data_IF_477091914060
#
_entry.id   IF_477091914060
#
_cell.length_a   1.000
_cell.length_b   1.000
_cell.length_c   1.000
_cell.angle_alpha   90.00
_cell.angle_beta   90.00
_cell.angle_gamma   90.00
#
_symmetry.space_group_name_H-M   'P 1'
#
loop_
_entity.id
_entity.type
_entity.pdbx_description
1 polymer ?
#
# COMPACT_ATOMS: atom_id res chain seq x y z
N UNK A 1 1.66 -18.54 -5.03
CA UNK A 1 3.38 -18.01 -4.34
C UNK A 1 4.32 -19.14 -4.10
N UNK A 2 5.46 -19.28 -4.94
CA UNK A 2 6.31 -19.79 -4.28
C UNK A 2 7.24 -19.38 -2.78
N UNK A 3 7.80 -20.30 -2.23
CA UNK A 3 8.14 -19.98 -0.95
C UNK A 3 9.48 -18.46 -1.18
N UNK A 4 9.59 -17.58 -0.47
CA UNK A 4 9.98 -16.48 -0.44
C UNK A 4 9.56 -15.64 -2.18
N UNK A 5 8.21 -15.97 -2.34
CA UNK A 5 8.07 -14.97 -2.99
C UNK A 5 6.62 -13.88 -2.47
N UNK A 6 6.43 -12.77 -3.07
CA UNK A 6 5.61 -11.59 -2.52
C UNK A 6 4.27 -11.85 -3.45
N UNK A 7 3.14 -11.57 -2.90
CA UNK A 7 2.02 -10.87 -3.63
C UNK A 7 1.73 -9.23 -3.00
N UNK A 8 1.15 -9.00 -4.11
CA UNK A 8 1.12 -7.60 -4.02
C UNK A 8 -0.74 -7.30 -4.45
N UNK A 9 -1.45 -6.66 -3.49
CA UNK A 9 -2.69 -6.39 -3.92
C UNK A 9 -3.16 -4.87 -3.53
N UNK A 10 -5.02 -4.21 -3.87
CA UNK A 10 -4.99 -2.99 -3.61
C UNK A 10 -6.49 -3.47 -3.06
N UNK A 11 -6.90 -3.05 -2.22
CA UNK A 11 -8.13 -3.25 -1.78
C UNK A 11 -8.97 -2.00 -1.24
N UNK A 12 -10.56 -1.88 -0.82
CA UNK A 12 -10.50 -1.25 -0.09
C UNK A 12 -10.43 -1.11 1.54
N UNK A 13 -10.22 0.31 1.58
CA UNK A 13 -9.44 0.60 3.08
C UNK A 13 -10.00 -0.19 4.69
N UNK A 14 -11.59 -0.01 4.46
CA UNK A 14 -12.34 -0.76 5.22
C UNK A 14 -12.30 -2.54 5.02
N UNK A 15 -11.68 -3.28 4.77
CA UNK A 15 -11.57 -4.34 4.31
C UNK A 15 -10.48 -5.00 5.09
N UNK A 16 -9.27 -4.30 5.20
CA UNK A 16 -8.09 -4.42 5.71
C UNK A 16 -7.93 -5.34 6.87
N UNK A 17 -8.76 -5.13 7.65
CA UNK A 17 -8.96 -6.45 8.66
C UNK A 17 -9.24 -7.79 8.43
N UNK A 18 -10.09 -8.21 7.12
CA UNK A 18 -9.97 -9.50 6.38
C UNK A 18 -9.13 -9.60 5.23
N UNK A 19 -8.27 -8.87 4.88
CA UNK A 19 -6.96 -9.09 4.04
C UNK A 19 -6.24 -9.18 5.18
N UNK A 20 -5.78 -8.72 5.80
CA UNK A 20 -4.82 -9.40 7.40
C UNK A 20 -4.93 -10.54 7.82
N UNK A 21 -6.61 -10.85 8.21
CA UNK A 21 -6.88 -12.40 8.76
C UNK A 21 -6.24 -13.22 7.29
N UNK A 22 -6.53 -13.09 6.28
CA UNK A 22 -6.41 -14.24 5.37
C UNK A 22 -4.94 -14.08 5.22
N UNK A 23 -3.98 -12.97 5.25
CA UNK A 23 -2.99 -13.62 5.23
C UNK A 23 -2.08 -13.81 6.46
N UNK A 24 -2.66 -13.43 7.39
CA UNK A 24 -1.32 -13.84 8.77
C UNK A 24 -1.14 -15.54 8.80
N UNK A 25 -2.01 -16.24 8.78
CA UNK A 25 -1.73 -17.83 8.36
C UNK A 25 -0.35 -18.19 7.17
N UNK A 26 -0.10 -17.64 6.29
CA UNK A 26 0.80 -17.60 5.29
C UNK A 26 1.66 -16.91 4.88
N UNK A 27 1.49 -15.52 5.16
CA UNK A 27 2.70 -14.57 4.83
C UNK A 27 3.05 -13.73 6.55
N UNK A 28 4.17 -13.05 5.69
CA UNK A 28 5.03 -12.09 6.44
C UNK A 28 5.21 -10.77 6.44
N UNK A 29 6.09 -10.36 6.53
CA UNK A 29 6.54 -9.02 5.74
C UNK A 29 5.87 -7.94 5.34
N UNK A 30 4.63 -7.90 6.33
CA UNK A 30 3.45 -7.23 5.69
C UNK A 30 3.68 -5.71 5.33
N UNK A 31 3.70 -5.48 4.47
CA UNK A 31 3.78 -3.79 4.33
C UNK A 31 2.18 -3.46 3.95
N UNK A 32 1.59 -2.33 4.64
CA UNK A 32 0.73 -1.64 4.08
C UNK A 32 0.99 -0.09 3.80
N UNK A 33 0.17 -0.32 2.60
CA UNK A 33 0.24 1.30 2.37
C UNK A 33 -0.93 2.13 2.17
N UNK A 34 -1.56 2.91 2.52
CA UNK A 34 -2.86 4.00 2.49
C UNK A 34 -2.41 4.51 1.20
N UNK A 35 -4.21 4.84 0.56
CA UNK A 35 -4.25 5.63 -0.10
C UNK A 35 -4.99 6.64 0.15
N UNK A 36 -4.63 7.70 -0.24
CA UNK A 36 -5.74 8.90 0.39
C UNK A 36 -6.21 9.81 -0.38
N UNK A 37 -7.47 9.91 -0.47
CA UNK A 37 -7.68 11.32 -2.06
C UNK A 37 -7.18 12.51 -1.30
N UNK A 38 -7.38 12.94 -0.36
CA UNK A 38 -6.08 13.66 0.19
C UNK A 38 -5.59 13.36 1.30
N UNK A 39 -4.56 14.57 2.06
CA UNK A 39 -4.14 13.97 2.81
C UNK A 39 -4.43 14.26 4.30
N UNK A 40 -5.78 14.99 4.48
CA UNK A 40 -6.73 15.11 5.46
C UNK A 40 -8.00 14.03 5.72
N UNK A 41 -7.86 13.11 4.22
CA UNK A 41 -9.12 12.14 4.32
C UNK A 41 -8.46 11.32 4.68
N UNK A 42 -9.40 10.16 5.52
CA UNK A 42 -9.43 8.88 5.45
C UNK A 42 -9.31 8.13 4.19
N UNK A 43 -8.12 7.04 4.21
CA UNK A 43 -7.61 6.43 3.28
C UNK A 43 -9.02 5.64 2.61
N UNK A 44 -8.87 5.50 1.17
CA UNK A 44 -10.08 5.21 0.53
C UNK A 44 -9.83 3.71 0.13
N UNK A 45 -8.51 3.32 -0.17
CA UNK A 45 -7.82 2.28 -0.61
C UNK A 45 -6.58 1.88 0.11
N UNK A 46 -6.20 0.83 0.26
CA UNK A 46 -5.04 0.01 0.92
C UNK A 46 -4.04 -0.93 -0.24
N UNK A 47 -2.75 -0.49 -0.40
CA UNK A 47 -2.14 -1.22 -0.77
C UNK A 47 -1.19 -2.06 0.27
N UNK A 48 -1.28 -3.60 -0.14
CA UNK A 48 -0.69 -4.69 0.80
C UNK A 48 0.15 -5.74 0.17
N UNK A 49 1.27 -5.41 0.35
CA UNK A 49 2.58 -6.54 0.13
C UNK A 49 2.76 -7.43 0.70
N UNK A 50 2.97 -8.70 0.73
CA UNK A 50 3.54 -9.60 1.78
C UNK A 50 4.21 -10.89 1.50
N UNK A 51 5.12 -11.38 2.00
CA UNK A 51 5.72 -12.58 1.05
C UNK A 51 5.95 -13.76 2.12
N UNK A 52 5.38 -14.88 1.43
CA UNK A 52 4.85 -16.00 1.45
C UNK A 52 6.22 -17.10 2.61
N UNK A 53 5.70 -17.35 3.81
CA UNK A 53 6.49 -18.09 4.50
C UNK A 53 7.53 -16.99 5.24
N UNK A 54 7.47 -15.58 5.37
CA UNK A 54 7.87 -14.87 5.92
C UNK A 54 7.47 -14.39 7.55
N UNK A 55 8.63 -14.49 8.55
CA UNK A 55 7.60 -14.01 9.88
C UNK A 55 8.55 -12.60 10.21
N UNK A 56 8.87 -11.98 9.62
CA UNK A 56 9.07 -10.25 9.75
C UNK A 56 7.29 -9.75 10.30
N UNK A 57 8.01 -8.86 10.82
CA UNK A 57 6.85 -7.85 11.57
C UNK A 57 5.93 -6.84 10.29
N UNK A 58 4.96 -6.60 10.67
CA UNK A 58 3.86 -5.80 9.53
C UNK A 58 4.64 -4.46 9.98
N UNK A 59 4.52 -3.67 8.71
CA UNK A 59 4.89 -2.56 8.50
C UNK A 59 3.85 -1.03 7.95
N UNK A 60 3.12 0.04 8.77
CA UNK A 60 2.00 0.53 8.05
C UNK A 60 3.31 1.90 7.32
N UNK A 61 3.05 1.90 5.59
CA UNK A 61 4.57 2.94 5.23
C UNK A 61 3.41 4.04 5.10
N UNK A 62 4.34 5.40 4.75
CA UNK A 62 3.83 6.46 4.66
C UNK A 62 2.84 6.47 3.66
N UNK A 63 1.49 7.55 3.39
CA UNK A 63 0.95 6.93 2.26
C UNK A 63 0.88 8.00 1.20
N UNK A 64 0.23 7.65 0.31
CA UNK A 64 -0.15 7.94 -0.86
C UNK A 64 -1.10 8.81 -1.00
N UNK A 65 -1.12 10.01 -0.52
CA UNK A 65 -2.22 11.21 -0.94
C UNK A 65 -2.34 11.80 -2.36
N UNK A 66 -3.63 11.32 -3.27
CA UNK A 66 -3.90 11.63 -4.58
C UNK A 66 -3.90 12.94 -5.24
N UNK A 67 -4.22 13.88 -3.83
CA UNK A 67 -4.26 14.92 -4.65
C UNK A 67 -3.93 15.59 -3.34
N UNK A 68 -3.72 16.89 -4.14
CA UNK A 68 -3.54 18.36 -3.11
C UNK A 68 -4.31 19.60 -3.10
N UNK A 69 -4.68 19.79 -1.84
CA UNK A 69 -6.18 21.25 -1.99
C UNK A 69 -5.58 22.32 -2.92
N UNK A 70 -6.19 23.08 -4.28
CA UNK A 70 -6.04 23.63 -4.69
C UNK A 70 -4.65 23.41 -6.06
N UNK A 71 -3.94 22.02 -6.16
CA UNK A 71 -2.83 21.47 -6.64
C UNK A 71 -3.73 21.67 -8.07
N UNK A 72 -2.76 20.61 -8.57
CA UNK A 72 -3.31 19.90 -10.10
C UNK A 72 -3.94 18.44 -9.49
N UNK A 73 -4.56 18.01 -11.05
CA UNK A 73 -5.45 16.96 -11.17
C UNK A 73 -4.93 16.14 -9.87
N UNK A 74 -3.57 15.72 -10.07
CA UNK A 74 -2.80 14.57 -9.11
C UNK A 74 -1.52 15.33 -8.48
N UNK A 75 -1.51 14.57 -7.13
CA UNK A 75 -0.04 15.30 -6.62
C UNK A 75 1.07 14.89 -7.28
N UNK A 76 2.20 15.19 -6.85
CA UNK A 76 3.66 15.15 -7.83
C UNK A 76 4.13 13.41 -7.97
N UNK A 77 3.81 13.61 -6.48
CA UNK A 77 4.25 11.68 -6.72
C UNK A 77 3.01 10.90 -7.48
N UNK A 78 1.90 11.39 -7.33
CA UNK A 78 0.84 9.85 -7.70
C UNK A 78 0.94 10.15 -9.15
N UNK A 79 1.13 11.40 -9.69
CA UNK A 79 1.43 12.08 -11.18
C UNK A 79 2.56 10.86 -11.99
N UNK A 80 3.55 11.20 -10.88
CA UNK A 80 5.30 10.56 -11.42
C UNK A 80 4.63 8.58 -11.50
N UNK A 81 3.93 8.15 -10.70
CA UNK A 81 3.61 6.75 -10.69
C UNK A 81 2.74 6.33 -11.68
N UNK A 82 1.60 7.50 -11.87
CA UNK A 82 0.42 7.11 -13.24
C UNK A 82 1.48 7.54 -14.80
N UNK A 83 2.36 8.05 -14.46
CA UNK A 83 3.37 7.79 -15.82
C UNK A 83 3.92 6.78 -16.07
N UNK A 84 3.87 6.05 -14.98
CA UNK A 84 5.60 5.05 -15.32
C UNK A 84 6.70 5.88 -14.40
N UNK A 85 6.85 7.41 -14.32
CA UNK A 85 8.72 7.60 -13.96
C UNK A 85 8.76 7.45 -12.92
N UNK A 86 8.02 6.86 -11.44
CA UNK A 86 7.95 6.24 -10.32
C UNK A 86 7.47 5.19 -10.48
N UNK A 87 7.87 3.88 -9.14
CA UNK A 87 7.17 2.81 -8.74
C UNK A 87 6.95 3.00 -7.57
N UNK A 88 5.85 1.88 -7.17
CA UNK A 88 5.36 1.78 -5.65
C UNK A 88 6.89 1.43 -4.85
N UNK A 89 7.15 2.78 -4.13
CA UNK A 89 7.81 1.91 -2.49
C UNK A 89 7.70 1.14 -1.42
N UNK A 90 8.24 0.40 -1.38
CA UNK A 90 7.79 -0.75 -0.38
C UNK A 90 8.77 -0.81 0.92
N UNK A 91 9.48 0.26 1.06
CA UNK A 91 10.41 0.06 2.42
C UNK A 91 10.10 1.69 3.06
N UNK A 92 9.90 1.81 3.89
CA UNK A 92 10.61 2.93 4.77
C UNK A 92 12.29 3.43 4.23
N UNK A 93 12.45 4.81 3.71
CA UNK A 93 13.31 5.45 3.71
C UNK A 93 14.24 4.94 5.29
#
# INVERSE_FOLDING_TARGET
VREGGSITLIHRAERLADVLAALGPKAGAVRVRPIHPFADEPAKRILVRAVKASRAPLQILPPLALHERGGPKHSPEAEAILRGEAGLAWTSA
#
